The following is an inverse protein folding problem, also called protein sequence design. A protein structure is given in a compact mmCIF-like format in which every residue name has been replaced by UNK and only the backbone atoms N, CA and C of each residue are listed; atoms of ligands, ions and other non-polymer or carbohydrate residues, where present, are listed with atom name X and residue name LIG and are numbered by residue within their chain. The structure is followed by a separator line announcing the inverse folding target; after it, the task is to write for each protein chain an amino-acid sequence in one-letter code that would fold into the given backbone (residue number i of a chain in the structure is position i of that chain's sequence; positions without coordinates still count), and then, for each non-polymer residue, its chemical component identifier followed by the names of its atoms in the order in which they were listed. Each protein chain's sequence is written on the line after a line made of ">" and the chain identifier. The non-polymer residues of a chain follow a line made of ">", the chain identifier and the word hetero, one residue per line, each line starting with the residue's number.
data_IF_885898694818
#
_entry.id   IF_885898694818
#
_cell.length_a   1.000
_cell.length_b   1.000
_cell.length_c   1.000
_cell.angle_alpha   90.00
_cell.angle_beta   90.00
_cell.angle_gamma   90.00
#
_symmetry.space_group_name_H-M   'P 1'
#
loop_
_entity.id
_entity.type
_entity.pdbx_description
1 polymer ?
#
# COMPACT_ATOMS: atom_id res chain seq x y z
N UNK A 1 -36.00 -51.38 28.72
CA UNK A 1 -36.96 -50.00 28.03
C UNK A 1 -35.23 -49.25 29.27
N UNK A 2 -34.17 -49.04 28.08
CA UNK A 2 -34.18 -47.32 27.45
C UNK A 2 -33.52 -46.70 28.89
N UNK A 3 -32.70 -46.11 28.08
CA UNK A 3 -32.15 -44.85 28.88
C UNK A 3 -30.99 -44.41 28.36
N UNK A 4 -30.73 -44.28 27.47
CA UNK A 4 -29.61 -43.50 26.25
C UNK A 4 -30.05 -42.01 26.52
N UNK A 5 -29.05 -42.12 27.78
CA UNK A 5 -29.00 -40.43 28.08
C UNK A 5 -28.12 -39.55 27.22
N UNK A 6 -29.35 -38.14 26.49
CA UNK A 6 -29.26 -37.52 25.09
C UNK A 6 -28.49 -36.56 25.61
N UNK A 7 -27.04 -36.68 24.97
CA UNK A 7 -26.45 -35.64 25.15
C UNK A 7 -26.97 -34.39 24.09
N UNK A 8 -27.36 -33.13 25.04
CA UNK A 8 -27.80 -31.64 25.19
C UNK A 8 -26.69 -30.65 24.37
N UNK A 9 -26.88 -30.72 23.22
CA UNK A 9 -25.93 -29.56 22.97
C UNK A 9 -25.76 -28.36 24.00
N UNK A 10 -24.23 -27.87 24.31
CA UNK A 10 -24.08 -27.18 25.06
C UNK A 10 -24.30 -25.80 24.39
N UNK A 11 -25.52 -24.38 24.81
CA UNK A 11 -25.52 -23.18 23.52
C UNK A 11 -23.93 -22.56 24.48
N UNK A 12 -23.37 -21.85 23.08
CA UNK A 12 -22.07 -21.07 23.67
C UNK A 12 -22.44 -20.38 24.67
N UNK A 13 -21.78 -19.62 25.59
CA UNK A 13 -22.15 -18.88 27.43
C UNK A 13 -21.23 -17.68 26.47
N UNK A 14 -22.29 -16.24 26.30
CA UNK A 14 -21.69 -14.95 25.54
C UNK A 14 -20.40 -14.21 26.91
N UNK A 15 -19.84 -15.07 27.67
CA UNK A 15 -18.77 -14.88 27.62
C UNK A 15 -17.57 -15.60 27.62
N UNK A 16 -17.94 -16.75 26.30
CA UNK A 16 -16.83 -17.35 25.42
C UNK A 16 -16.46 -16.23 24.01
N UNK A 17 -17.60 -15.64 23.59
CA UNK A 17 -17.29 -14.86 22.76
C UNK A 17 -16.28 -13.90 22.57
N UNK A 18 -16.47 -12.98 24.41
CA UNK A 18 -15.48 -11.99 24.53
C UNK A 18 -14.07 -12.77 24.88
N UNK A 19 -13.98 -13.55 25.55
CA UNK A 19 -12.17 -14.11 25.31
C UNK A 19 -11.69 -14.58 24.43
N UNK A 20 -12.49 -15.25 23.39
CA UNK A 20 -11.82 -15.76 21.87
C UNK A 20 -11.60 -13.78 21.20
N UNK A 21 -12.49 -13.51 21.27
CA UNK A 21 -12.22 -11.87 20.32
C UNK A 21 -10.92 -11.24 21.18
N UNK A 22 -10.89 -11.12 22.45
CA UNK A 22 -9.77 -10.54 23.01
C UNK A 22 -8.19 -11.30 22.74
N UNK A 23 -8.58 -12.54 22.41
CA UNK A 23 -6.87 -13.14 21.87
C UNK A 23 -6.68 -13.11 20.90
N UNK A 24 -7.49 -12.92 20.01
CA UNK A 24 -7.64 -12.91 18.59
C UNK A 24 -6.75 -11.31 18.41
N UNK A 25 -7.36 -10.14 19.03
CA UNK A 25 -7.14 -9.06 19.07
C UNK A 25 -5.79 -8.98 19.78
N UNK A 26 -4.77 -9.43 20.52
CA UNK A 26 -3.56 -9.62 21.45
C UNK A 26 -3.05 -9.94 19.72
N UNK A 27 -3.30 -11.50 19.27
CA UNK A 27 -2.78 -12.42 18.47
C UNK A 27 -2.44 -11.34 17.19
N UNK A 28 -3.34 -10.44 16.56
CA UNK A 28 -3.47 -9.63 15.50
C UNK A 28 -1.87 -8.56 16.24
N UNK A 29 -2.64 -8.14 17.43
CA UNK A 29 -1.19 -6.74 17.84
C UNK A 29 0.17 -6.98 17.74
N UNK A 30 0.52 -8.82 18.25
CA UNK A 30 1.58 -9.47 18.38
C UNK A 30 2.11 -9.53 16.80
N UNK A 31 1.45 -10.00 16.41
CA UNK A 31 1.74 -10.12 14.54
C UNK A 31 2.22 -9.22 13.74
N UNK A 32 0.87 -8.12 13.69
CA UNK A 32 1.80 -6.57 13.38
C UNK A 32 2.99 -5.87 14.18
N UNK A 33 3.11 -6.21 15.29
CA UNK A 33 4.22 -5.15 16.08
C UNK A 33 5.35 -6.74 15.50
N UNK A 34 4.93 -7.89 15.17
CA UNK A 34 6.29 -8.74 14.41
C UNK A 34 6.68 -7.96 13.28
N UNK A 35 5.55 -8.01 12.57
CA UNK A 35 5.81 -7.54 11.04
C UNK A 35 6.50 -6.11 11.29
N UNK A 36 6.38 -5.19 11.90
CA UNK A 36 6.68 -3.60 11.96
C UNK A 36 7.92 -4.12 11.96
N UNK A 37 8.42 -4.82 13.20
CA UNK A 37 10.05 -5.22 13.62
C UNK A 37 10.76 -5.72 12.65
N UNK A 38 10.08 -6.99 12.20
CA UNK A 38 10.93 -7.51 10.82
C UNK A 38 11.27 -6.67 9.55
N UNK A 39 10.01 -5.86 9.10
CA UNK A 39 10.04 -5.43 7.94
C UNK A 39 10.84 -3.84 8.71
N UNK A 40 11.23 -3.49 9.71
CA UNK A 40 12.23 -2.35 10.00
C UNK A 40 13.77 -3.06 10.02
N UNK A 41 13.90 -3.95 10.32
CA UNK A 41 15.16 -4.94 10.71
C UNK A 41 15.64 -5.25 9.23
N UNK A 42 14.72 -5.88 8.68
CA UNK A 42 15.05 -6.38 6.81
C UNK A 42 15.50 -6.01 5.81
N UNK A 43 14.44 -4.44 5.75
CA UNK A 43 14.08 -3.72 4.68
C UNK A 43 15.21 -2.40 4.49
N UNK A 44 16.12 -2.79 3.63
CA UNK A 44 17.46 -1.80 3.06
C UNK A 44 16.72 -0.48 3.43
N UNK A 45 17.23 1.04 3.92
CA UNK A 45 17.25 2.11 3.46
C UNK A 45 16.40 2.48 2.32
N UNK A 46 17.13 2.30 1.06
CA UNK A 46 16.41 2.84 -0.37
C UNK A 46 14.79 2.39 -0.54
N UNK A 47 15.05 1.13 -0.03
CA UNK A 47 13.37 0.53 -0.44
C UNK A 47 12.37 1.04 0.74
N UNK A 48 12.76 1.29 2.18
CA UNK A 48 11.95 1.86 2.88
C UNK A 48 11.86 3.39 2.18
N UNK A 49 12.94 4.47 1.62
CA UNK A 49 12.42 5.88 1.01
C UNK A 49 11.12 5.23 -0.47
N UNK A 50 11.25 4.51 -0.86
CA UNK A 50 10.30 4.13 -2.12
C UNK A 50 9.30 3.88 -1.57
N UNK A 51 9.26 2.61 -0.44
CA UNK A 51 8.08 2.53 0.15
C UNK A 51 7.17 3.72 0.62
N UNK A 52 7.57 4.57 1.28
CA UNK A 52 6.80 5.61 2.07
C UNK A 52 6.88 6.76 1.22
N UNK A 53 7.45 7.23 -0.45
CA UNK A 53 7.23 7.61 -1.37
C UNK A 53 5.83 7.33 -1.74
N UNK A 54 6.06 5.89 -1.92
CA UNK A 54 4.46 5.12 -2.63
C UNK A 54 3.93 5.29 -1.66
N UNK A 55 3.26 5.22 -0.64
CA UNK A 55 2.64 6.01 0.82
C UNK A 55 2.22 7.02 0.70
N UNK A 56 2.84 8.28 0.44
CA UNK A 56 2.84 9.88 0.24
C UNK A 56 1.64 9.95 -0.85
N UNK A 57 2.04 9.43 -2.46
CA UNK A 57 1.53 9.47 -3.49
C UNK A 57 0.32 8.85 -3.57
N UNK A 58 0.03 7.92 -2.65
CA UNK A 58 -1.75 7.50 -2.26
C UNK A 58 -2.49 8.41 -1.39
N UNK A 59 -2.03 8.41 -0.34
CA UNK A 59 -2.50 9.60 0.25
C UNK A 59 -2.72 10.77 -0.33
N UNK A 60 -1.77 11.62 -0.95
CA UNK A 60 -1.65 12.58 -1.86
C UNK A 60 -3.54 12.02 -2.84
N UNK A 61 -3.42 11.04 -3.76
CA UNK A 61 -3.94 10.72 -4.59
C UNK A 61 -5.49 10.84 -3.68
N UNK A 62 -5.46 10.25 -2.41
CA UNK A 62 -7.17 10.16 -2.03
C UNK A 62 -7.46 11.69 -1.61
N UNK A 63 -6.21 12.48 -0.85
CA UNK A 63 -6.57 13.73 -0.54
C UNK A 63 -6.87 14.40 -2.09
N UNK A 64 -6.63 14.10 -3.18
CA UNK A 64 -7.10 14.87 -3.90
C UNK A 64 -8.54 14.65 -4.67
N UNK A 65 -8.68 13.39 -4.48
CA UNK A 65 -9.62 12.62 -4.46
C UNK A 65 -10.87 13.37 -3.31
N UNK A 66 -10.57 13.38 -2.03
CA UNK A 66 -11.50 13.83 -1.44
C UNK A 66 -11.98 15.49 -1.60
N UNK A 67 -11.08 16.32 -1.68
CA UNK A 67 -10.78 17.44 -2.23
C UNK A 67 -12.11 17.86 -3.26
N UNK A 68 -11.87 17.03 -4.06
CA UNK A 68 -12.93 17.41 -5.19
C UNK A 68 -14.36 16.81 -4.62
N UNK A 69 -14.47 15.87 -3.98
CA UNK A 69 -16.04 15.68 -3.26
C UNK A 69 -16.28 16.39 -1.95
N UNK A 70 -15.53 17.42 -1.70
CA UNK A 70 -15.92 17.96 -0.48
C UNK A 70 -16.86 19.40 -0.88
N UNK A 71 -15.11 20.06 -1.61
CA UNK A 71 -15.44 21.37 -1.96
C UNK A 71 -15.69 21.80 -3.21
N UNK A 72 -15.38 21.56 -4.46
CA UNK A 72 -16.13 21.89 -5.89
C UNK A 72 -15.95 21.23 -6.79
N UNK A 73 -16.45 20.92 -8.03
CA UNK A 73 -16.37 20.14 -9.12
C UNK A 73 -15.56 20.93 -9.88
N UNK A 74 -15.32 22.21 -9.86
CA UNK A 74 -14.81 22.83 -11.33
C UNK A 74 -13.43 23.51 -10.54
N UNK A 75 -12.16 23.25 -10.97
CA UNK A 75 -12.01 23.28 -12.48
C UNK A 75 -11.83 21.30 -12.97
N UNK A 76 -12.50 20.85 -14.17
CA UNK A 76 -12.14 19.07 -14.03
C UNK A 76 -10.79 18.78 -14.08
N UNK A 77 -10.74 19.32 -15.12
CA UNK A 77 -9.19 18.86 -16.25
C UNK A 77 -7.75 19.16 -15.04
N UNK A 78 -7.47 20.34 -14.48
CA UNK A 78 -6.65 20.04 -13.73
C UNK A 78 -7.25 19.32 -12.20
N UNK A 79 -8.10 18.83 -12.10
CA UNK A 79 -8.23 17.79 -10.97
C UNK A 79 -7.62 16.53 -11.99
N UNK A 80 -8.32 16.28 -12.96
CA UNK A 80 -7.57 14.86 -13.39
C UNK A 80 -6.19 15.00 -14.32
N UNK A 81 -5.46 16.31 -14.33
CA UNK A 81 -3.77 16.22 -14.38
C UNK A 81 -3.47 15.62 -13.15
N UNK A 82 -3.97 16.40 -12.00
CA UNK A 82 -3.30 16.50 -10.66
C UNK A 82 -3.50 14.93 -9.77
N UNK A 83 -4.59 14.70 -10.24
CA UNK A 83 -4.72 13.05 -9.69
C UNK A 83 -3.96 11.98 -10.87
N UNK A 84 -4.03 12.24 -11.98
CA UNK A 84 -3.46 11.05 -13.26
C UNK A 84 -2.26 11.38 -12.98
N UNK A 85 -1.19 12.78 -12.04
CA UNK A 85 -0.27 12.76 -12.06
C UNK A 85 0.45 11.91 -10.73
N UNK A 86 -0.58 11.99 -9.65
CA UNK A 86 0.06 10.79 -8.50
C UNK A 86 -0.41 9.68 -8.68
N UNK A 87 -1.36 9.35 -9.43
CA UNK A 87 -1.24 8.05 -9.79
C UNK A 87 0.01 7.59 -11.05
N UNK A 88 0.33 7.86 -12.09
CA UNK A 88 1.01 7.88 -13.06
C UNK A 88 2.05 7.47 -12.22
N UNK A 89 2.95 8.74 -11.31
CA UNK A 89 4.12 8.48 -10.11
C UNK A 89 4.10 7.44 -9.43
N UNK A 90 2.47 6.90 -8.69
CA UNK A 90 2.61 5.38 -7.80
C UNK A 90 3.07 4.26 -8.83
N UNK A 91 2.95 4.30 -10.05
CA UNK A 91 2.86 3.27 -11.19
C UNK A 91 4.05 2.86 -11.35
N UNK A 92 5.01 4.40 -11.95
CA UNK A 92 6.67 4.54 -11.91
C UNK A 92 7.35 3.86 -11.06
N UNK A 93 6.62 4.73 -9.93
CA UNK A 93 7.71 4.15 -8.43
C UNK A 93 7.48 2.79 -8.07
N UNK A 94 6.06 2.28 -8.18
CA UNK A 94 6.44 0.41 -8.23
C UNK A 94 7.11 -0.46 -9.08
N UNK A 95 7.05 0.51 -10.20
CA UNK A 95 7.99 -0.10 -11.52
C UNK A 95 9.62 0.09 -10.61
N UNK A 96 9.87 1.15 -9.97
CA UNK A 96 11.56 0.80 -9.57
C UNK A 96 11.13 0.13 -8.49
N UNK A 97 10.14 0.06 -7.75
CA UNK A 97 10.35 -1.14 -6.53
C UNK A 97 10.47 -2.40 -6.34
N UNK A 98 9.66 -2.75 -7.83
CA UNK A 98 10.37 -4.29 -8.13
C UNK A 98 11.62 -4.94 -9.01
N UNK A 99 12.27 -3.58 -9.40
CA UNK A 99 13.18 -3.56 -10.21
C UNK A 99 14.70 -3.49 -9.00
N UNK A 100 14.26 -2.88 -7.46
CA UNK A 100 15.55 -2.41 -6.92
C UNK A 100 15.79 -3.35 -5.07
N UNK A 101 14.37 -4.50 -5.46
CA UNK A 101 14.04 -5.45 -4.53
C UNK A 101 15.18 -6.09 -4.21
N UNK A 102 15.72 -6.42 -3.05
CA UNK A 102 17.03 -7.77 -2.91
C UNK A 102 15.94 -9.24 -3.29
N UNK A 103 16.67 -9.70 -4.57
CA UNK A 103 16.74 -10.99 -4.56
C UNK A 103 16.10 -11.54 -5.92
N UNK A 104 15.77 -10.54 -6.88
CA UNK A 104 15.77 -11.02 -8.07
C UNK A 104 16.18 -10.79 -8.94
N UNK A 105 16.57 -12.35 -9.65
CA UNK A 105 17.51 -12.73 -10.53
C UNK A 105 18.50 -12.41 -11.14
N UNK A 106 19.45 -13.55 -11.25
CA UNK A 106 20.78 -12.87 -12.17
C UNK A 106 20.70 -11.89 -13.16
N UNK A 107 19.18 -12.24 -14.19
CA UNK A 107 18.97 -11.37 -14.98
C UNK A 107 18.74 -10.07 -15.14
N UNK A 108 18.60 -9.33 -14.14
CA UNK A 108 18.71 -7.71 -13.89
C UNK A 108 20.10 -7.35 -13.56
N UNK A 109 21.46 -8.10 -13.38
CA UNK A 109 22.06 -8.00 -13.15
C UNK A 109 22.95 -6.93 -14.50
N UNK A 110 21.97 -6.96 -15.64
CA UNK A 110 22.68 -6.55 -16.94
C UNK A 110 21.99 -4.98 -16.82
N UNK A 111 20.91 -4.51 -15.97
CA UNK A 111 20.33 -3.61 -15.73
C UNK A 111 21.16 -2.58 -14.49
N UNK A 112 21.96 -1.72 -14.81
CA UNK A 112 22.27 -0.78 -13.60
C UNK A 112 21.55 -0.35 -12.80
N UNK A 113 20.73 -0.24 -11.39
CA UNK A 113 19.66 0.59 -10.53
C UNK A 113 19.97 2.21 -10.81
N UNK A 114 21.05 2.57 -11.37
CA UNK A 114 21.38 3.97 -11.74
C UNK A 114 20.43 4.29 -12.96
N UNK A 115 20.72 3.14 -13.85
CA UNK A 115 19.69 2.92 -15.73
C UNK A 115 18.66 3.13 -15.29
N UNK A 116 17.73 2.23 -14.61
CA UNK A 116 16.67 1.80 -13.56
C UNK A 116 15.98 3.52 -12.99
N UNK A 117 16.89 4.03 -12.35
CA UNK A 117 16.60 4.86 -11.35
C UNK A 117 16.71 6.48 -12.58
N UNK A 118 17.21 6.46 -13.95
CA UNK A 118 17.39 7.16 -14.91
C UNK A 118 16.04 7.82 -15.58
N UNK A 119 15.77 5.69 -15.99
CA UNK A 119 14.58 6.00 -16.89
C UNK A 119 13.17 6.04 -15.87
N UNK A 120 13.20 6.02 -14.73
CA UNK A 120 12.30 6.37 -14.10
C UNK A 120 12.20 7.27 -13.82
N UNK A 121 12.85 8.67 -13.71
CA UNK A 121 13.45 9.63 -13.39
C UNK A 121 13.22 11.10 -14.78
N UNK A 122 13.47 10.07 -16.46
CA UNK A 122 12.92 10.74 -17.76
C UNK A 122 11.36 10.10 -17.51
N UNK A 123 10.79 9.55 -17.33
CA UNK A 123 9.62 9.05 -17.53
C UNK A 123 8.68 9.58 -16.58
N UNK A 124 9.47 10.04 -15.42
CA UNK A 124 8.40 10.89 -14.13
C UNK A 124 8.19 12.54 -14.62
N UNK A 125 9.67 13.08 -15.64
CA UNK A 125 9.64 14.52 -16.20
C UNK A 125 8.83 14.41 -17.23
N UNK A 126 8.62 13.28 -18.01
CA UNK A 126 7.42 13.45 -19.11
C UNK A 126 6.06 13.22 -18.57
N UNK A 127 6.00 12.26 -17.88
CA UNK A 127 4.49 12.38 -17.02
C UNK A 127 4.06 13.72 -16.21
N UNK A 128 4.89 14.33 -15.82
CA UNK A 128 4.55 15.62 -15.44
C UNK A 128 4.47 16.54 -16.21
N UNK A 129 5.30 16.80 -17.35
CA UNK A 129 5.03 17.77 -18.36
C UNK A 129 3.59 17.64 -18.87
N UNK A 130 3.60 16.53 -19.08
CA UNK A 130 1.65 15.68 -20.08
C UNK A 130 0.84 16.20 -18.34
N UNK A 131 0.90 16.03 -17.70
CA UNK A 131 -0.02 16.68 -16.35
C UNK A 131 -0.15 17.87 -16.95
N UNK A 132 0.96 18.90 -16.40
CA UNK A 132 1.22 20.38 -16.48
C UNK A 132 0.21 20.53 -17.75
N UNK A 133 0.45 20.16 -19.04
CA UNK A 133 -0.40 20.88 -19.84
C UNK A 133 -1.88 20.54 -19.87
N UNK A 134 -2.39 19.48 -18.82
CA UNK A 134 -3.79 19.04 -18.44
C UNK A 134 -4.75 20.04 -17.84
N UNK A 135 -3.50 21.03 -17.06
CA UNK A 135 -3.76 22.01 -15.79
C UNK A 135 -3.96 23.36 -16.48
N UNK A 136 -3.26 23.67 -17.95
CA UNK A 136 -3.35 25.11 -18.49
C UNK A 136 -5.04 24.72 -19.60
#
# INVERSE_FOLDING_TARGET
>A
MSSSSINVPKIPSAAETKQQAAEVQSQLSNSLSTLVHNYASTTPARVKLIDSFLLFCVLSGVLQFAYRILVTSFPYYAFVGGFGSTVGQFVLLAGLRAQVAPGRDSEFKAISQERAFLDFAASSVILHLFCFNFLG
#
